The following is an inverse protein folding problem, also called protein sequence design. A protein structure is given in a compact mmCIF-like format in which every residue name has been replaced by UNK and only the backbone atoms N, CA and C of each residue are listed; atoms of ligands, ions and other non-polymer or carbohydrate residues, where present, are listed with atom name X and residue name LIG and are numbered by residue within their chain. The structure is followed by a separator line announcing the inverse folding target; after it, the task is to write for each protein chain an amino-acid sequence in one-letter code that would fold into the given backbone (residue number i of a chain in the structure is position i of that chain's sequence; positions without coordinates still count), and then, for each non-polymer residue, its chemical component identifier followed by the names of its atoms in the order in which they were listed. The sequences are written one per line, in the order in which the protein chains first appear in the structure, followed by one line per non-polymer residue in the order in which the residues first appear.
data_IF_712771836386
#
_entry.id   IF_712771836386
#
_cell.length_a   1.000
_cell.length_b   1.000
_cell.length_c   1.000
_cell.angle_alpha   90.00
_cell.angle_beta   90.00
_cell.angle_gamma   90.00
#
_symmetry.space_group_name_H-M   'P 1'
#
loop_
_entity.id
_entity.type
_entity.pdbx_description
1 polymer ?
#
# COMPACT_ATOMS: atom_id res chain seq x y z
N UNK A 1 93.74 -34.50 13.42
CA UNK A 1 92.45 -34.90 14.49
C UNK A 1 91.44 -34.18 14.43
N UNK A 2 90.17 -34.32 13.82
CA UNK A 2 89.10 -34.63 13.89
C UNK A 2 88.56 -33.38 15.66
N UNK A 3 87.49 -33.07 14.44
CA UNK A 3 86.04 -32.22 15.09
C UNK A 3 85.82 -32.32 16.69
N UNK A 4 85.26 -31.23 16.09
CA UNK A 4 83.70 -30.48 17.29
C UNK A 4 83.54 -29.55 17.04
N UNK A 5 83.25 -29.31 15.39
CA UNK A 5 81.87 -28.07 15.08
C UNK A 5 80.94 -28.69 14.84
N UNK A 6 79.38 -27.98 14.72
CA UNK A 6 77.82 -28.39 14.32
C UNK A 6 77.47 -29.06 15.40
N UNK A 7 77.53 -28.75 16.88
CA UNK A 7 75.89 -28.55 17.55
C UNK A 7 75.93 -27.29 18.23
N UNK A 8 76.06 -25.98 17.72
CA UNK A 8 75.46 -25.05 19.12
C UNK A 8 74.94 -23.98 17.49
N UNK A 9 74.67 -24.13 16.35
CA UNK A 9 73.79 -23.56 14.96
C UNK A 9 72.33 -24.19 14.37
N UNK A 10 72.22 -24.61 15.35
CA UNK A 10 70.82 -25.30 15.00
C UNK A 10 69.59 -25.25 16.39
N UNK A 11 69.25 -24.21 16.85
CA UNK A 11 68.69 -23.86 18.01
C UNK A 11 68.14 -22.22 17.67
N UNK A 12 68.41 -21.24 17.24
CA UNK A 12 68.24 -20.24 16.54
C UNK A 12 67.37 -19.62 15.30
N UNK A 13 66.81 -20.92 14.51
CA UNK A 13 66.20 -20.26 13.45
C UNK A 13 65.18 -20.98 13.52
N UNK A 14 63.92 -20.91 14.35
CA UNK A 14 62.53 -21.42 14.37
C UNK A 14 61.38 -20.36 15.20
N UNK A 15 62.17 -19.11 15.08
CA UNK A 15 60.56 -18.27 15.33
C UNK A 15 60.20 -18.39 13.74
N UNK A 16 59.57 -19.64 14.01
CA UNK A 16 57.49 -19.41 13.23
C UNK A 16 56.96 -18.02 13.63
N UNK A 17 57.46 -16.50 12.74
CA UNK A 17 56.48 -15.54 12.96
C UNK A 17 54.71 -15.94 12.41
N UNK A 18 54.15 -16.78 13.33
CA UNK A 18 52.66 -17.19 12.88
C UNK A 18 52.06 -15.57 11.88
N UNK A 19 51.81 -15.97 10.97
CA UNK A 19 51.86 -14.87 10.14
C UNK A 19 50.32 -14.64 10.25
N UNK A 20 50.25 -13.10 10.70
CA UNK A 20 49.27 -12.72 11.06
C UNK A 20 47.94 -12.82 10.19
N UNK A 21 46.88 -13.36 10.94
CA UNK A 21 45.71 -14.07 9.78
C UNK A 21 44.79 -12.84 9.11
N UNK A 22 45.15 -12.21 8.59
CA UNK A 22 44.16 -11.21 7.47
C UNK A 22 43.28 -11.43 6.81
N UNK A 23 43.11 -12.52 6.73
CA UNK A 23 42.06 -13.02 5.69
C UNK A 23 41.62 -14.43 5.32
N UNK A 24 40.59 -14.72 5.12
CA UNK A 24 40.11 -16.19 4.79
C UNK A 24 40.70 -17.21 3.69
N UNK A 25 41.37 -18.34 4.14
CA UNK A 25 42.23 -19.27 3.39
C UNK A 25 41.38 -19.92 3.04
N UNK A 26 41.01 -21.07 3.30
CA UNK A 26 40.07 -22.64 2.84
C UNK A 26 38.85 -22.54 4.03
N UNK A 27 38.18 -23.41 3.72
CA UNK A 27 36.61 -23.70 4.17
C UNK A 27 37.14 -24.60 6.04
N UNK A 28 38.36 -25.45 5.62
CA UNK A 28 38.90 -25.88 6.67
C UNK A 28 39.45 -25.27 7.69
N UNK A 29 39.72 -23.81 7.49
CA UNK A 29 40.54 -23.18 8.27
C UNK A 29 39.67 -22.32 8.76
N UNK A 30 38.11 -22.20 8.10
CA UNK A 30 37.17 -21.09 8.20
C UNK A 30 37.09 -21.04 9.82
N UNK A 31 36.62 -21.77 10.75
CA UNK A 31 36.03 -21.23 11.71
C UNK A 31 37.20 -21.04 12.52
N UNK A 32 38.32 -21.21 12.83
CA UNK A 32 39.51 -20.50 13.69
C UNK A 32 40.00 -19.27 13.07
N UNK A 33 39.89 -18.78 11.82
CA UNK A 33 39.96 -17.63 11.23
C UNK A 33 39.47 -17.00 11.29
N UNK A 34 37.57 -17.36 11.70
CA UNK A 34 36.77 -16.56 11.64
C UNK A 34 36.50 -15.69 13.26
N UNK A 35 36.42 -16.47 14.20
CA UNK A 35 37.09 -16.65 15.53
C UNK A 35 38.27 -15.16 16.04
N UNK A 36 39.16 -15.33 14.79
CA UNK A 36 39.85 -14.32 15.03
C UNK A 36 39.94 -12.94 14.26
N UNK A 37 38.97 -13.06 13.04
CA UNK A 37 38.65 -11.63 12.47
C UNK A 37 38.11 -11.37 12.61
N UNK A 38 36.97 -12.15 12.45
CA UNK A 38 35.37 -11.39 14.09
C UNK A 38 35.55 -11.47 14.97
N UNK A 39 35.23 -10.25 15.48
CA UNK A 39 35.09 -10.17 17.09
C UNK A 39 33.53 -10.14 17.75
N UNK A 40 33.22 -11.42 18.13
CA UNK A 40 31.99 -11.55 18.55
C UNK A 40 31.31 -10.89 20.30
N UNK A 41 30.73 -10.61 20.23
CA UNK A 41 29.89 -10.14 21.35
C UNK A 41 29.96 -12.00 22.62
N UNK A 42 29.85 -11.55 23.93
CA UNK A 42 29.89 -12.77 24.60
C UNK A 42 28.66 -13.72 24.23
N UNK A 43 27.62 -12.62 24.17
CA UNK A 43 26.00 -13.75 23.85
C UNK A 43 26.27 -14.17 22.64
N UNK A 44 26.63 -13.82 21.53
CA UNK A 44 27.17 -14.42 20.63
C UNK A 44 27.87 -15.95 20.25
N UNK A 45 29.19 -15.64 21.05
CA UNK A 45 30.05 -16.94 21.16
C UNK A 45 29.55 -18.23 20.99
N UNK A 46 28.83 -18.68 21.67
CA UNK A 46 27.99 -20.10 21.83
C UNK A 46 26.95 -20.51 20.57
N UNK A 47 26.06 -19.39 20.23
CA UNK A 47 25.58 -19.46 18.89
C UNK A 47 26.50 -20.05 17.54
N UNK A 48 27.38 -19.26 17.41
CA UNK A 48 28.19 -18.98 16.07
C UNK A 48 29.26 -20.40 16.49
N UNK A 49 29.72 -20.44 17.63
CA UNK A 49 30.90 -21.76 17.67
C UNK A 49 30.14 -22.78 17.74
N UNK A 50 28.72 -22.97 18.44
CA UNK A 50 28.01 -24.20 18.41
C UNK A 50 27.07 -24.86 17.13
N UNK A 51 26.44 -24.05 16.66
CA UNK A 51 25.85 -23.94 15.56
C UNK A 51 26.30 -23.02 14.23
N UNK A 52 26.27 -22.15 14.19
CA UNK A 52 26.43 -21.48 12.89
C UNK A 52 27.34 -21.44 12.30
N UNK A 53 28.79 -22.06 12.53
CA UNK A 53 29.55 -22.60 12.26
C UNK A 53 30.25 -23.06 11.60
N UNK A 54 30.01 -24.49 12.31
CA UNK A 54 29.46 -25.99 12.20
C UNK A 54 28.71 -25.72 11.18
N UNK A 55 27.39 -25.58 11.00
CA UNK A 55 26.40 -25.65 9.82
C UNK A 55 26.92 -24.93 8.69
N UNK A 56 27.71 -23.60 8.69
CA UNK A 56 27.91 -23.32 7.30
C UNK A 56 29.04 -23.69 6.44
N UNK A 57 30.32 -24.43 7.53
CA UNK A 57 30.82 -25.50 6.93
C UNK A 57 30.82 -26.45 5.93
N UNK A 58 29.93 -27.15 6.91
CA UNK A 58 28.74 -28.91 5.91
C UNK A 58 27.88 -28.37 4.81
N UNK A 59 27.65 -26.90 4.81
CA UNK A 59 26.62 -26.08 3.65
C UNK A 59 27.52 -25.90 2.60
N UNK A 60 29.03 -25.75 2.78
CA UNK A 60 29.56 -25.09 1.57
C UNK A 60 29.89 -26.68 0.66
N UNK A 61 29.50 -26.70 -0.69
CA UNK A 61 30.11 -27.88 -1.13
C UNK A 61 31.62 -27.13 -2.29
N UNK A 62 32.12 -28.57 -2.78
CA UNK A 62 33.01 -28.17 -3.80
C UNK A 62 33.63 -27.26 -4.62
N UNK A 63 32.33 -27.04 -5.30
CA UNK A 63 31.87 -25.80 -6.66
C UNK A 63 32.13 -24.46 -5.99
N UNK A 64 31.25 -24.39 -4.65
CA UNK A 64 30.72 -23.56 -4.33
C UNK A 64 32.11 -22.91 -3.20
N UNK A 65 32.26 -23.67 -2.41
CA UNK A 65 33.87 -22.92 -1.69
C UNK A 65 35.14 -21.93 -1.87
N UNK A 66 35.48 -21.45 -3.10
CA UNK A 66 36.63 -20.96 -3.36
C UNK A 66 35.40 -19.02 -3.54
N UNK A 67 34.62 -19.19 -4.38
CA UNK A 67 33.58 -18.21 -4.61
C UNK A 67 32.89 -17.81 -2.77
N UNK A 68 32.61 -18.74 -2.12
CA UNK A 68 32.12 -18.24 -0.85
C UNK A 68 33.12 -17.62 -0.28
N UNK A 69 34.51 -18.52 0.07
CA UNK A 69 35.45 -17.65 0.78
C UNK A 69 36.19 -16.23 0.23
N UNK A 70 36.03 -15.64 -1.30
CA UNK A 70 35.99 -14.61 -1.87
C UNK A 70 34.81 -13.91 -1.57
N UNK A 71 33.36 -14.16 -1.19
CA UNK A 71 32.50 -13.35 -0.49
C UNK A 71 33.34 -12.95 0.80
N UNK A 72 33.09 -14.17 1.78
CA UNK A 72 33.32 -13.53 3.05
C UNK A 72 34.79 -12.40 3.16
N UNK A 73 35.75 -12.59 2.15
CA UNK A 73 36.70 -11.85 2.10
C UNK A 73 36.25 -10.64 1.19
N UNK A 74 35.58 -10.49 0.63
CA UNK A 74 34.97 -8.85 -0.01
C UNK A 74 34.25 -8.42 1.46
N UNK A 75 33.43 -8.91 1.95
CA UNK A 75 32.86 -8.20 3.18
C UNK A 75 34.23 -7.93 4.34
N UNK A 76 35.14 -8.42 4.51
CA UNK A 76 36.24 -8.50 5.09
C UNK A 76 36.85 -7.12 4.95
N UNK A 77 37.25 -6.99 3.56
CA UNK A 77 37.50 -6.08 2.66
C UNK A 77 36.88 -4.29 3.09
N UNK A 78 35.24 -4.71 3.24
CA UNK A 78 34.31 -3.80 3.08
C UNK A 78 34.40 -3.44 4.91
N UNK A 79 34.66 -3.82 5.38
CA UNK A 79 34.72 -3.80 6.97
C UNK A 79 33.78 -4.01 7.83
N UNK A 80 32.94 -5.28 7.26
CA UNK A 80 31.78 -5.84 7.71
C UNK A 80 31.83 -6.66 8.69
N UNK A 81 31.65 -6.36 10.14
CA UNK A 81 32.25 -6.78 11.20
C UNK A 81 31.15 -6.99 12.55
N UNK A 82 30.16 -6.45 11.54
CA UNK A 82 28.62 -7.07 12.19
C UNK A 82 28.52 -8.31 12.72
N UNK A 83 28.14 -8.53 13.95
CA UNK A 83 27.77 -10.52 13.80
C UNK A 83 26.52 -10.86 13.42
N UNK A 84 25.54 -9.16 13.14
CA UNK A 84 23.98 -10.22 12.27
C UNK A 84 23.77 -10.01 11.01
N UNK A 85 24.87 -9.26 10.12
CA UNK A 85 25.18 -9.54 8.84
C UNK A 85 25.86 -11.16 8.51
N UNK A 86 26.86 -11.15 9.65
CA UNK A 86 27.36 -12.92 9.31
C UNK A 86 26.70 -14.13 9.59
N UNK A 87 25.76 -13.79 10.74
CA UNK A 87 24.81 -15.23 10.81
C UNK A 87 23.53 -14.64 9.87
N UNK A 88 23.37 -13.61 9.14
CA UNK A 88 22.49 -13.97 8.00
C UNK A 88 23.00 -14.54 6.77
N UNK A 89 23.76 -14.39 6.26
CA UNK A 89 25.04 -15.27 5.59
C UNK A 89 24.91 -16.35 5.76
N UNK A 90 25.23 -17.10 6.61
CA UNK A 90 25.42 -18.19 7.35
C UNK A 90 24.15 -18.97 7.37
N UNK A 91 23.05 -18.12 8.03
CA UNK A 91 21.81 -19.15 7.64
C UNK A 91 21.13 -19.03 5.89
N UNK A 92 21.49 -18.12 5.74
CA UNK A 92 21.50 -17.99 3.72
C UNK A 92 22.20 -19.35 3.20
N UNK A 93 23.11 -19.71 3.36
CA UNK A 93 23.53 -20.46 3.17
C UNK A 93 23.45 -21.66 3.74
N UNK A 94 23.12 -21.90 5.00
CA UNK A 94 22.44 -23.06 5.38
C UNK A 94 20.89 -23.43 5.07
N UNK A 95 20.34 -22.76 4.38
CA UNK A 95 19.10 -22.64 3.91
C UNK A 95 18.99 -23.25 2.52
N UNK A 96 20.16 -22.71 1.66
CA UNK A 96 20.22 -22.96 0.43
C UNK A 96 20.42 -24.76 0.35
N UNK A 97 21.55 -24.74 1.09
CA UNK A 97 21.70 -26.13 1.02
C UNK A 97 21.19 -27.06 1.52
N UNK A 98 20.03 -26.99 2.37
CA UNK A 98 19.05 -28.19 3.11
C UNK A 98 17.53 -28.02 1.86
N UNK A 99 17.36 -26.89 1.49
CA UNK A 99 16.34 -26.48 0.97
C UNK A 99 16.11 -25.92 -0.80
N UNK A 100 17.27 -26.54 -1.29
CA UNK A 100 17.28 -25.76 -2.63
C UNK A 100 18.15 -26.74 -3.70
N UNK A 101 18.07 -26.92 -4.86
CA UNK A 101 18.75 -27.74 -6.07
C UNK A 101 20.37 -27.58 -5.77
N UNK A 102 21.28 -29.00 -6.00
CA UNK A 102 22.68 -28.42 -5.71
C UNK A 102 22.93 -27.52 -7.11
N UNK A 103 24.16 -26.53 -6.46
CA UNK A 103 24.45 -25.51 -7.58
C UNK A 103 23.44 -24.00 -7.59
N UNK A 104 23.01 -24.34 -6.62
CA UNK A 104 21.89 -22.94 -6.16
C UNK A 104 23.15 -21.94 -5.53
N UNK A 105 23.89 -22.64 -4.28
CA UNK A 105 24.45 -21.78 -3.91
C UNK A 105 25.69 -20.90 -4.20
N UNK A 106 26.38 -21.53 -5.76
CA UNK A 106 27.16 -21.13 -6.25
C UNK A 106 26.87 -19.29 -7.17
N UNK A 107 25.28 -19.91 -7.72
CA UNK A 107 24.97 -18.96 -8.32
C UNK A 107 24.61 -17.62 -7.61
N UNK A 108 24.08 -17.67 -6.05
CA UNK A 108 23.51 -16.79 -5.12
C UNK A 108 25.17 -16.06 -4.66
N UNK A 109 26.02 -16.81 -4.75
CA UNK A 109 27.37 -16.20 -4.11
C UNK A 109 28.34 -15.68 -5.12
N UNK A 110 27.60 -15.81 -6.61
CA UNK A 110 28.56 -14.79 -7.73
C UNK A 110 27.35 -13.83 -7.86
N UNK A 111 26.11 -13.95 -7.77
CA UNK A 111 25.44 -13.03 -7.34
C UNK A 111 26.16 -11.49 -6.31
N UNK A 112 25.94 -12.21 -5.19
CA UNK A 112 26.39 -11.52 -3.97
C UNK A 112 28.10 -10.91 -4.00
N UNK A 113 28.95 -11.83 -4.71
CA UNK A 113 30.53 -10.99 -5.18
C UNK A 113 30.31 -9.88 -5.86
N UNK A 114 29.04 -10.44 -6.83
CA UNK A 114 28.93 -8.85 -7.98
C UNK A 114 28.41 -7.56 -7.11
N UNK A 115 27.84 -7.95 -6.20
CA UNK A 115 26.76 -6.71 -5.74
C UNK A 115 27.78 -5.91 -4.59
N UNK A 116 28.55 -6.66 -3.88
CA UNK A 116 29.31 -6.29 -2.77
C UNK A 116 30.47 -5.59 -3.37
N UNK A 117 30.86 -6.31 -4.38
CA UNK A 117 32.16 -5.13 -5.04
C UNK A 117 31.78 -4.30 -5.19
N UNK A 118 30.35 -3.83 -6.42
CA UNK A 118 30.34 -2.54 -7.03
C UNK A 118 29.56 -1.65 -5.87
N UNK A 119 29.09 -1.82 -4.33
CA UNK A 119 28.63 -1.49 -3.62
C UNK A 119 28.89 -0.84 -2.23
N UNK A 120 28.76 0.09 -1.45
CA UNK A 120 29.50 0.27 -0.51
C UNK A 120 29.05 -0.52 0.56
N UNK A 121 29.32 -0.82 1.98
CA UNK A 121 29.31 -1.33 3.22
C UNK A 121 27.55 -1.46 3.39
N UNK A 122 27.34 -0.49 3.69
CA UNK A 122 25.90 -0.16 4.26
C UNK A 122 24.83 -0.78 3.13
N UNK A 123 25.21 -0.52 1.96
CA UNK A 123 24.25 -1.07 0.86
C UNK A 123 24.17 -2.49 0.93
N UNK A 124 25.45 -2.98 1.05
CA UNK A 124 25.69 -4.76 1.46
C UNK A 124 25.23 -4.68 2.38
N UNK A 125 25.16 -4.65 3.82
CA UNK A 125 24.52 -5.22 5.09
C UNK A 125 23.02 -5.34 4.42
N UNK A 126 22.08 -4.17 4.08
CA UNK A 126 20.74 -3.76 3.77
C UNK A 126 20.23 -4.92 2.90
N UNK A 127 21.12 -4.82 2.04
CA UNK A 127 20.29 -6.14 0.67
C UNK A 127 20.89 -7.18 1.22
N UNK A 128 22.12 -7.67 2.37
CA UNK A 128 21.95 -9.24 2.91
C UNK A 128 21.15 -9.60 3.45
N UNK A 129 20.61 -8.73 4.45
CA UNK A 129 19.08 -8.45 5.18
C UNK A 129 17.88 -8.38 4.77
N UNK A 130 18.21 -7.95 3.79
CA UNK A 130 17.14 -8.35 2.40
C UNK A 130 16.52 -9.46 2.21
N UNK A 131 17.84 -9.99 1.46
CA UNK A 131 18.24 -12.04 0.97
C UNK A 131 17.76 -12.52 2.02
N UNK A 132 17.66 -12.63 3.30
CA UNK A 132 18.23 -13.30 4.41
C UNK A 132 16.88 -13.02 4.49
N UNK A 133 15.81 -11.83 4.89
CA UNK A 133 14.54 -11.95 5.08
C UNK A 133 13.12 -12.40 3.75
N UNK A 134 13.84 -12.77 2.45
CA UNK A 134 13.71 -13.12 1.34
C UNK A 134 13.38 -14.73 1.09
N UNK A 135 15.06 -15.41 1.50
CA UNK A 135 15.01 -16.47 1.03
C UNK A 135 14.45 -17.16 2.65
N UNK A 136 15.09 -17.26 3.69
CA UNK A 136 15.05 -18.03 5.02
C UNK A 136 13.36 -17.39 5.60
N UNK A 137 12.94 -16.74 5.42
CA UNK A 137 11.96 -15.76 6.37
C UNK A 137 10.20 -15.81 4.45
N UNK A 138 11.18 -15.79 3.36
CA UNK A 138 9.22 -15.51 3.20
C UNK A 138 8.59 -14.57 3.19
N UNK A 139 9.61 -13.29 2.93
CA UNK A 139 9.33 -11.88 3.41
C UNK A 139 9.18 -10.84 2.29
N UNK A 140 8.43 -10.32 1.68
CA UNK A 140 9.34 -9.70 0.47
C UNK A 140 9.41 -8.03 1.02
N UNK A 141 9.34 -7.83 2.48
CA UNK A 141 10.29 -6.97 3.22
C UNK A 141 9.65 -6.48 4.60
N UNK A 142 10.19 -6.46 5.51
CA UNK A 142 11.00 -6.28 6.53
C UNK A 142 11.42 -4.99 7.77
N UNK A 143 11.17 -4.01 7.67
CA UNK A 143 11.84 -2.93 7.80
C UNK A 143 11.18 -1.41 8.70
N UNK A 144 10.95 -1.10 9.59
CA UNK A 144 10.38 0.20 10.12
C UNK A 144 8.72 -0.09 10.58
N UNK A 145 9.06 -0.96 10.72
CA UNK A 145 6.84 -1.93 10.94
C UNK A 145 6.29 -2.15 9.70
N UNK A 146 7.17 -1.94 8.90
CA UNK A 146 6.33 -2.60 7.77
C UNK A 146 6.84 -4.03 7.18
N UNK A 147 5.86 -4.70 7.10
CA UNK A 147 6.18 -5.99 6.21
C UNK A 147 5.07 -6.32 5.75
N UNK A 148 6.08 -6.70 4.42
CA UNK A 148 5.50 -7.18 3.88
C UNK A 148 5.68 -9.01 3.15
N UNK A 149 4.90 -9.83 3.43
CA UNK A 149 5.12 -10.97 3.17
C UNK A 149 4.10 -12.29 2.58
N UNK A 150 4.59 -13.70 2.35
CA UNK A 150 3.86 -14.55 1.47
C UNK A 150 4.49 -15.46 1.84
N UNK A 151 4.41 -16.28 3.75
CA UNK A 151 4.93 -17.19 4.12
C UNK A 151 4.59 -18.22 3.53
N UNK A 152 2.92 -18.55 3.14
CA UNK A 152 2.77 -19.61 2.79
C UNK A 152 2.21 -20.42 1.25
N UNK A 153 3.14 -18.97 0.48
CA UNK A 153 3.31 -19.13 -1.07
C UNK A 153 5.03 -19.81 -1.34
N UNK A 154 4.45 -20.81 -2.59
CA UNK A 154 6.50 -21.28 -2.37
C UNK A 154 7.13 -20.26 -3.12
N UNK A 155 8.13 -20.15 -2.60
CA UNK A 155 9.05 -19.47 -3.46
C UNK A 155 9.90 -20.22 -4.14
N UNK A 156 9.99 -20.07 -5.55
CA UNK A 156 11.47 -20.50 -6.39
C UNK A 156 12.35 -19.06 -6.95
N UNK A 157 13.38 -19.86 -6.78
CA UNK A 157 14.82 -18.79 -6.98
C UNK A 157 15.06 -18.99 -8.21
N UNK A 158 15.35 -17.96 -8.78
CA UNK A 158 15.74 -17.53 -10.32
C UNK A 158 16.80 -16.72 -10.96
N UNK A 159 16.99 -16.74 -11.90
CA UNK A 159 18.37 -15.56 -11.97
C UNK A 159 18.22 -15.95 -13.02
N UNK A 160 18.39 -14.59 -13.34
CA UNK A 160 18.79 -13.71 -15.07
C UNK A 160 20.13 -12.40 -15.22
N UNK A 161 20.81 -13.03 -16.04
CA UNK A 161 21.66 -12.08 -16.00
C UNK A 161 22.69 -12.23 -14.64
N UNK A 162 22.59 -12.93 -13.88
CA UNK A 162 23.32 -13.18 -12.56
C UNK A 162 22.26 -12.23 -11.49
N UNK A 163 21.59 -11.68 -11.69
CA UNK A 163 20.86 -11.17 -11.11
C UNK A 163 19.29 -11.87 -10.23
N UNK A 164 19.03 -12.12 -8.67
CA UNK A 164 17.95 -12.66 -8.52
C UNK A 164 17.04 -12.00 -8.30
N UNK A 165 16.02 -13.24 -8.63
CA UNK A 165 14.49 -12.98 -8.62
C UNK A 165 14.13 -13.84 -8.11
N UNK A 166 12.87 -13.57 -7.44
CA UNK A 166 11.77 -15.09 -6.54
C UNK A 166 10.33 -15.15 -7.76
N UNK A 167 10.39 -16.42 -8.13
CA UNK A 167 9.06 -16.70 -8.42
C UNK A 167 7.77 -16.91 -7.65
N UNK A 168 6.65 -16.31 -7.50
CA UNK A 168 5.68 -16.86 -6.09
C UNK A 168 4.64 -17.65 -6.59
N UNK A 169 4.79 -18.51 -6.42
CA UNK A 169 3.44 -19.62 -6.11
C UNK A 169 1.89 -18.66 -6.11
N UNK A 170 1.11 -19.32 -6.66
CA UNK A 170 -0.29 -18.76 -5.57
C UNK A 170 -0.43 -18.92 -4.11
N UNK A 171 -0.73 -17.56 -3.54
CA UNK A 171 -0.52 -17.93 -2.08
C UNK A 171 -1.09 -16.37 -1.56
N UNK A 172 -1.02 -15.97 -0.53
CA UNK A 172 -1.59 -14.98 0.06
C UNK A 172 -0.75 -14.18 0.58
N UNK A 173 -0.65 -12.66 0.18
CA UNK A 173 0.11 -11.87 0.25
C UNK A 173 -0.71 -10.77 1.07
N UNK A 174 0.33 -11.12 2.35
CA UNK A 174 -0.35 -10.32 3.49
C UNK A 174 0.69 -9.08 3.54
N UNK A 175 0.41 -7.94 4.32
CA UNK A 175 0.60 -6.70 4.35
C UNK A 175 0.84 -6.55 5.79
N UNK A 176 1.56 -5.47 6.81
CA UNK A 176 1.41 -4.78 8.14
C UNK A 176 2.38 -3.81 8.37
N UNK A 177 1.48 -2.77 8.59
CA UNK A 177 2.20 -1.57 9.59
C UNK A 177 1.25 -0.86 10.46
N UNK A 178 2.04 -1.19 11.63
CA UNK A 178 1.96 -1.22 13.00
C UNK A 178 0.74 -2.25 13.47
N UNK A 179 -0.28 -1.26 13.89
CA UNK A 179 -2.09 -2.25 14.01
C UNK A 179 -1.92 -2.08 12.32
N UNK A 180 -1.74 -1.61 11.50
CA UNK A 180 -3.06 -1.61 10.38
C UNK A 180 -2.67 -2.85 9.31
N UNK A 181 -3.30 -4.11 8.53
CA UNK A 181 -2.85 -5.01 7.90
C UNK A 181 -3.74 -5.22 6.69
N UNK A 182 -3.68 -6.05 5.80
CA UNK A 182 -4.35 -6.20 4.66
C UNK A 182 -3.96 -7.44 3.86
N UNK A 183 -4.99 -8.26 3.48
CA UNK A 183 -4.15 -9.25 2.74
C UNK A 183 -4.68 -9.30 1.09
N UNK A 184 -4.10 -10.04 0.11
CA UNK A 184 -4.76 -10.12 -1.11
C UNK A 184 -5.04 -11.91 -0.88
N UNK A 185 -5.94 -12.13 -1.26
CA UNK A 185 -5.84 -13.74 -1.01
C UNK A 185 -5.60 -14.75 -2.50
N UNK A 186 -4.75 -15.55 -2.86
CA UNK A 186 -4.74 -16.27 -4.01
C UNK A 186 -3.76 -15.22 -5.28
N UNK A 187 -2.81 -15.18 -4.68
CA UNK A 187 -1.64 -14.53 -5.95
C UNK A 187 -0.69 -14.83 -5.97
N UNK A 188 -0.52 -14.64 -7.10
CA UNK A 188 1.12 -14.89 -7.75
C UNK A 188 1.79 -14.04 -8.20
N UNK A 189 2.96 -14.52 -8.85
CA UNK A 189 3.60 -12.78 -8.97
C UNK A 189 5.30 -13.60 -9.28
N UNK A 190 6.26 -12.06 -9.37
CA UNK A 190 7.47 -12.24 -9.65
C UNK A 190 8.32 -10.88 -8.73
N UNK A 191 9.30 -11.54 -7.67
CA UNK A 191 9.57 -10.43 -7.02
C UNK A 191 11.17 -10.22 -7.04
N UNK A 192 11.55 -9.04 -7.03
CA UNK A 192 12.97 -8.40 -7.30
C UNK A 192 13.29 -8.23 -6.01
N UNK A 193 13.88 -8.67 -5.38
CA UNK A 193 15.11 -7.87 -4.11
C UNK A 193 15.71 -6.82 -4.33
N UNK A 194 16.18 -6.60 -5.64
CA UNK A 194 17.14 -5.62 -5.44
C UNK A 194 16.48 -4.06 -6.07
N UNK A 195 15.38 -4.24 -6.45
CA UNK A 195 14.49 -2.96 -6.72
C UNK A 195 13.49 -3.04 -5.64
N UNK A 196 13.37 -3.87 -4.77
CA UNK A 196 11.71 -3.82 -3.91
C UNK A 196 10.70 -4.16 -4.50
N UNK A 197 10.58 -4.91 -5.89
CA UNK A 197 9.42 -4.38 -6.69
C UNK A 197 8.91 -5.67 -6.68
N UNK A 198 7.25 -6.29 -6.54
CA UNK A 198 6.80 -7.38 -6.93
C UNK A 198 5.60 -6.99 -7.83
N UNK A 199 6.06 -7.88 -8.98
CA UNK A 199 4.69 -7.64 -10.20
C UNK A 199 3.67 -8.90 -9.80
N UNK A 200 2.86 -8.88 -9.31
CA UNK A 200 1.47 -9.52 -9.05
C UNK A 200 0.56 -9.88 -10.28
N UNK A 201 0.10 -10.79 -10.06
CA UNK A 201 -1.41 -11.34 -11.09
C UNK A 201 -2.47 -12.23 -9.79
N UNK A 202 -3.06 -11.85 -9.57
CA UNK A 202 -4.63 -12.09 -9.55
C UNK A 202 -4.83 -11.38 -7.94
N UNK A 203 -5.56 -12.18 -7.52
CA UNK A 203 -5.87 -12.09 -6.44
C UNK A 203 -7.08 -11.42 -5.33
N UNK A 204 -7.67 -11.76 -4.34
CA UNK A 204 -8.93 -11.52 -3.77
C UNK A 204 -8.89 -10.23 -2.73
N UNK A 205 -9.20 -8.98 -2.96
CA UNK A 205 -9.14 -8.12 -1.81
C UNK A 205 -10.65 -7.85 -0.81
N UNK A 206 -10.98 -7.37 0.31
CA UNK A 206 -11.68 -7.56 1.31
C UNK A 206 -11.53 -6.54 1.62
N UNK A 207 -13.33 -5.44 2.07
CA UNK A 207 -12.78 -5.04 2.91
C UNK A 207 -13.62 -5.67 4.46
N UNK A 208 -13.08 -6.45 4.97
CA UNK A 208 -13.45 -7.07 6.31
C UNK A 208 -12.19 -5.76 7.40
N UNK A 209 -11.38 -5.29 7.06
CA UNK A 209 -10.47 -4.34 8.10
C UNK A 209 -11.78 -2.81 8.18
N UNK A 210 -12.53 -2.80 7.33
CA UNK A 210 -13.28 -1.88 7.81
C UNK A 210 -14.85 -1.97 8.03
N UNK A 211 -15.17 -3.53 8.81
CA UNK A 211 -16.22 -3.89 9.16
C UNK A 211 -17.48 -4.37 8.32
N UNK A 212 -17.25 -4.67 6.91
CA UNK A 212 -18.24 -4.96 5.47
C UNK A 212 -17.78 -6.77 5.49
N UNK A 213 -18.63 -7.22 5.07
CA UNK A 213 -18.49 -8.63 5.29
C UNK A 213 -18.14 -8.75 3.95
N UNK A 214 -17.39 -9.96 3.49
CA UNK A 214 -16.96 -10.92 2.30
C UNK A 214 -18.01 -11.02 1.24
N UNK A 215 -19.33 -11.48 1.59
CA UNK A 215 -20.31 -11.51 0.04
C UNK A 215 -21.03 -10.44 -0.04
N UNK A 216 -20.95 -9.70 0.89
CA UNK A 216 -21.54 -8.03 0.37
C UNK A 216 -20.24 -7.20 -0.49
N UNK A 217 -18.96 -7.35 -0.27
CA UNK A 217 -17.91 -6.70 -0.55
C UNK A 217 -16.56 -6.94 -0.93
N UNK A 218 -16.06 -7.54 -1.87
CA UNK A 218 -15.10 -7.71 -2.56
C UNK A 218 -14.46 -7.33 -3.63
N UNK A 219 -13.04 -7.49 -3.98
CA UNK A 219 -12.61 -7.36 -5.34
C UNK A 219 -11.41 -8.21 -5.85
N UNK A 220 -11.90 -8.50 -7.42
CA UNK A 220 -10.37 -9.17 -8.08
C UNK A 220 -9.56 -8.76 -8.36
N UNK A 221 -8.65 -8.80 -8.33
CA UNK A 221 -7.41 -7.84 -9.01
C UNK A 221 -6.91 -8.69 -10.31
N UNK A 222 -6.28 -7.86 -11.05
CA UNK A 222 -5.59 -8.57 -12.66
C UNK A 222 -4.05 -8.75 -12.48
N UNK A 223 -3.54 -7.40 -13.15
CA UNK A 223 -2.01 -7.11 -12.93
C UNK A 223 -1.80 -6.54 -11.75
N UNK A 224 -1.43 -5.99 -10.89
CA UNK A 224 -0.59 -5.23 -9.97
C UNK A 224 0.73 -5.49 -9.26
N UNK A 225 1.34 -3.61 -9.33
CA UNK A 225 2.94 -3.66 -8.66
C UNK A 225 3.05 -3.27 -7.34
N UNK A 226 3.68 -3.80 -6.45
CA UNK A 226 4.22 -3.04 -5.24
C UNK A 226 5.57 -3.17 -5.32
N UNK A 227 5.89 -2.01 -4.60
CA UNK A 227 7.19 -1.22 -3.83
C UNK A 227 6.93 -1.52 -2.84
N UNK A 228 7.44 -2.58 -2.47
CA UNK A 228 7.70 -3.79 -1.18
C UNK A 228 8.35 -2.67 0.18
N UNK A 229 8.71 -1.30 0.02
CA UNK A 229 9.17 -0.39 0.50
C UNK A 229 8.18 0.33 0.74
N UNK A 230 7.11 0.60 0.81
CA UNK A 230 6.05 1.30 0.87
C UNK A 230 4.73 0.56 1.19
N UNK A 231 3.96 1.09 1.91
CA UNK A 231 2.68 0.54 2.89
C UNK A 231 2.07 0.79 1.39
N UNK A 232 1.76 0.68 0.73
CA UNK A 232 0.45 1.17 -0.44
C UNK A 232 1.02 0.66 -1.70
N UNK A 233 -0.36 0.25 -2.39
CA UNK A 233 -0.13 -0.35 -3.51
C UNK A 233 -1.99 -0.17 -4.53
N UNK A 234 -1.16 -0.09 -6.05
CA UNK A 234 -2.82 0.37 -6.63
C UNK A 234 -2.30 -0.74 -7.60
N UNK A 235 -3.74 -1.70 -8.18
CA UNK A 235 -4.42 -1.87 -9.10
C UNK A 235 -5.03 -1.47 -10.02
N UNK A 236 -5.02 -0.97 -11.55
CA UNK A 236 -5.39 0.01 -12.14
C UNK A 236 -6.63 -1.23 -12.84
N UNK A 237 -6.44 -2.42 -12.67
CA UNK A 237 -7.28 -3.64 -13.76
C UNK A 237 -7.81 -3.89 -12.27
N UNK A 238 -9.29 -3.76 -11.87
CA UNK A 238 -9.86 -4.44 -10.97
C UNK A 238 -11.15 -4.61 -11.23
N UNK A 239 -12.29 -5.90 -10.48
CA UNK A 239 -13.50 -5.84 -10.29
C UNK A 239 -13.69 -5.49 -9.10
N UNK A 240 -14.79 -5.08 -8.96
CA UNK A 240 -15.72 -4.86 -7.46
C UNK A 240 -17.11 -5.66 -7.47
N UNK A 241 -17.14 -6.24 -6.68
CA UNK A 241 -18.72 -7.19 -6.30
C UNK A 241 -19.21 -6.28 -5.31
N UNK A 242 -20.23 -5.53 -5.35
CA UNK A 242 -21.15 -4.87 -4.55
C UNK A 242 -22.51 -4.86 -4.22
N UNK A 243 -22.99 -5.94 -4.36
CA UNK A 243 -24.79 -5.87 -4.87
C UNK A 243 -25.12 -4.33 -4.40
N UNK A 244 -25.19 -4.40 -2.48
CA UNK A 244 -25.52 -2.90 -2.17
C UNK A 244 -25.85 -1.87 -2.76
N UNK A 245 -24.68 -1.52 -3.91
CA UNK A 245 -24.32 -0.46 -4.77
C UNK A 245 -25.11 -0.71 -6.28
N UNK A 246 -24.63 -1.64 -6.59
CA UNK A 246 -24.69 -2.14 -8.19
C UNK A 246 -24.90 -3.51 -8.59
N UNK A 247 -25.91 -3.76 -9.05
CA UNK A 247 -26.18 -5.32 -9.17
C UNK A 247 -25.17 -6.30 -10.21
N UNK A 248 -24.32 -5.69 -11.04
CA UNK A 248 -23.23 -6.08 -11.62
C UNK A 248 -21.80 -5.54 -11.48
N UNK A 249 -20.64 -6.43 -11.24
CA UNK A 249 -19.43 -6.01 -11.12
C UNK A 249 -19.02 -4.87 -11.78
N UNK A 250 -18.51 -4.30 -11.38
CA UNK A 250 -18.03 -2.65 -11.44
C UNK A 250 -16.23 -2.95 -12.02
N UNK A 251 -16.02 -2.70 -13.11
CA UNK A 251 -14.60 -2.52 -13.53
C UNK A 251 -13.90 -1.41 -13.05
N UNK A 252 -12.80 -0.92 -12.60
CA UNK A 252 -12.03 -0.04 -12.11
C UNK A 252 -10.72 0.21 -11.50
N UNK A 253 -10.13 1.49 -10.58
CA UNK A 253 -9.03 0.99 -10.07
C UNK A 253 -9.49 1.01 -8.68
N UNK A 254 -8.10 0.26 -7.93
CA UNK A 254 -8.08 -0.52 -6.75
C UNK A 254 -6.72 0.35 -5.85
N UNK A 255 -7.15 1.09 -5.23
CA UNK A 255 -5.99 0.96 -4.52
C UNK A 255 -5.91 0.61 -2.59
N UNK A 256 -4.97 0.42 -2.05
CA UNK A 256 -4.66 -0.15 -0.55
C UNK A 256 -3.26 1.02 -0.38
N UNK A 257 -3.66 1.13 1.01
CA UNK A 257 -2.85 1.89 1.79
C UNK A 257 -2.64 1.25 3.30
N UNK A 258 -1.93 0.89 3.89
CA UNK A 258 -1.79 0.50 4.95
C UNK A 258 -1.85 1.98 6.18
N UNK A 259 -1.95 2.48 6.92
CA UNK A 259 -2.26 3.64 7.76
C UNK A 259 -2.19 3.39 9.26
N UNK A 260 -1.34 3.99 9.80
CA UNK A 260 -1.93 4.07 10.96
C UNK A 260 -3.08 4.85 12.17
N UNK A 261 -4.05 4.72 11.24
CA UNK A 261 -5.74 6.03 11.34
C UNK A 261 -5.94 4.71 12.26
N UNK A 262 -7.00 5.28 12.90
CA UNK A 262 -8.61 4.90 13.54
C UNK A 262 -9.29 3.83 12.68
N UNK A 263 -9.72 2.77 12.50
CA UNK A 263 -10.33 2.03 11.62
C UNK A 263 -12.09 2.58 11.03
N UNK A 264 -12.61 3.22 11.71
CA UNK A 264 -14.11 4.14 12.35
C UNK A 264 -13.32 5.18 11.19
N UNK A 265 -12.13 5.68 10.48
CA UNK A 265 -11.81 6.78 9.92
C UNK A 265 -11.21 6.35 8.73
N UNK A 266 -10.75 5.24 8.62
CA UNK A 266 -10.39 4.52 7.56
C UNK A 266 -11.12 5.05 5.81
N UNK A 267 -10.05 4.94 5.22
CA UNK A 267 -9.84 5.64 3.74
C UNK A 267 -9.46 4.77 2.98
N UNK A 268 -9.16 3.39 3.22
CA UNK A 268 -9.00 2.38 2.61
C UNK A 268 -9.43 1.35 3.49
N UNK A 269 -9.68 -0.14 2.12
CA UNK A 269 -9.38 0.07 0.76
C UNK A 269 -10.58 0.76 -0.22
N UNK A 270 -9.95 1.34 -1.43
CA UNK A 270 -10.35 2.23 -1.96
C UNK A 270 -11.13 1.58 -3.51
N UNK A 271 -12.21 1.83 -4.03
CA UNK A 271 -12.44 1.40 -5.63
C UNK A 271 -12.89 2.75 -6.69
N UNK A 272 -12.68 2.67 -7.91
CA UNK A 272 -13.21 3.76 -8.45
C UNK A 272 -13.73 3.00 -9.73
N UNK A 273 -14.74 3.02 -10.15
CA UNK A 273 -15.19 2.58 -11.44
C UNK A 273 -14.80 3.44 -12.56
N UNK A 274 -14.40 2.64 -13.93
CA UNK A 274 -13.91 3.46 -15.05
C UNK A 274 -15.11 4.11 -15.68
N UNK A 275 -16.12 3.17 -15.63
CA UNK A 275 -17.65 3.89 -16.14
C UNK A 275 -17.79 5.33 -15.21
N UNK A 276 -18.78 6.19 -15.84
CA UNK A 276 -18.81 6.99 -15.06
C UNK A 276 -20.43 7.89 -15.48
N UNK A 277 -21.03 7.13 -15.82
CA UNK A 277 -22.06 7.88 -16.13
C UNK A 277 -23.70 6.53 -15.93
N UNK A 278 -23.09 5.72 -14.96
CA UNK A 278 -24.43 4.93 -14.33
C UNK A 278 -25.76 5.73 -13.90
N UNK A 279 -26.63 5.28 -14.38
CA UNK A 279 -28.23 5.68 -13.93
C UNK A 279 -28.50 4.57 -12.92
N UNK A 280 -28.47 5.08 -11.31
CA UNK A 280 -29.31 4.43 -10.41
C UNK A 280 -30.73 5.32 -10.28
N UNK A 281 -31.75 4.47 -11.05
CA UNK A 281 -32.98 5.45 -10.42
C UNK A 281 -33.83 4.47 -9.36
N UNK A 282 -33.69 5.54 -7.92
CA UNK A 282 -34.65 5.43 -6.98
C UNK A 282 -33.83 5.14 -5.91
N UNK A 283 -31.98 5.63 -6.00
CA UNK A 283 -31.59 5.07 -4.86
C UNK A 283 -31.66 5.28 -3.62
N UNK A 284 -32.45 6.54 -3.34
CA UNK A 284 -33.42 6.64 -2.34
C UNK A 284 -34.62 6.59 -3.14
N UNK A 285 -36.21 6.79 -2.57
CA UNK A 285 -37.52 6.76 -2.61
C UNK A 285 -37.44 8.27 -3.45
N UNK A 286 -37.88 8.51 -5.11
CA UNK A 286 -37.73 9.76 -5.29
C UNK A 286 -36.65 10.53 -5.82
N UNK A 287 -35.49 9.77 -5.71
CA UNK A 287 -34.20 9.82 -6.08
C UNK A 287 -33.19 8.75 -6.62
N UNK A 288 -33.00 10.38 -7.74
CA UNK A 288 -32.07 9.36 -8.92
C UNK A 288 -31.15 9.72 -9.19
N UNK A 289 -29.82 9.27 -9.27
CA UNK A 289 -28.48 9.53 -8.98
C UNK A 289 -27.66 9.00 -10.68
N UNK A 290 -27.13 9.67 -11.61
CA UNK A 290 -26.28 9.28 -12.52
C UNK A 290 -24.70 10.15 -12.32
N UNK A 291 -23.67 9.08 -12.39
CA UNK A 291 -21.98 9.13 -12.24
C UNK A 291 -21.30 8.07 -12.18
N UNK A 292 -20.11 8.07 -11.85
CA UNK A 292 -19.42 6.98 -11.54
C UNK A 292 -19.69 6.55 -10.06
N UNK A 293 -19.25 5.02 -9.84
CA UNK A 293 -19.30 4.71 -8.33
C UNK A 293 -17.91 4.17 -8.05
N UNK A 294 -18.05 3.99 -6.81
CA UNK A 294 -16.34 3.64 -5.78
C UNK A 294 -16.87 3.71 -4.39
N UNK A 295 -15.97 2.96 -3.94
CA UNK A 295 -15.76 2.54 -2.73
C UNK A 295 -14.64 3.34 -1.72
N UNK A 296 -14.83 4.12 -0.43
CA UNK A 296 -13.55 4.25 0.20
C UNK A 296 -13.69 3.91 1.51
N UNK A 297 -12.85 3.58 1.81
CA UNK A 297 -13.45 2.46 3.27
C UNK A 297 -14.88 1.50 3.48
N UNK A 298 -15.22 2.05 4.44
CA UNK A 298 -16.77 1.32 4.70
C UNK A 298 -18.21 2.04 3.91
N UNK A 299 -17.63 3.28 3.34
CA UNK A 299 -18.48 4.24 2.54
C UNK A 299 -18.98 3.80 0.86
N UNK A 300 -20.27 3.88 0.61
CA UNK A 300 -19.98 4.33 -1.17
C UNK A 300 -20.44 5.67 -1.80
N UNK A 301 -20.10 5.72 -2.64
CA UNK A 301 -19.87 7.21 -3.19
C UNK A 301 -20.25 7.15 -4.77
N UNK A 302 -21.14 8.00 -4.95
CA UNK A 302 -21.68 8.63 -6.53
C UNK A 302 -20.02 9.50 -6.74
N UNK A 303 -19.43 8.80 -7.89
CA UNK A 303 -17.66 9.84 -7.92
C UNK A 303 -18.50 10.18 -9.43
N UNK A 304 -17.32 11.02 -9.75
CA UNK A 304 -16.75 11.95 -11.00
C UNK A 304 -15.43 11.60 -11.34
N UNK A 305 -15.01 10.54 -12.24
CA UNK A 305 -13.62 10.93 -12.02
C UNK A 305 -12.54 12.32 -13.35
N UNK A 306 -14.08 12.14 -14.18
CA UNK A 306 -13.51 13.36 -15.48
C UNK A 306 -14.22 14.52 -14.66
N UNK A 307 -13.87 15.71 -15.16
CA UNK A 307 -14.64 17.13 -15.13
C UNK A 307 -16.28 17.51 -15.35
N UNK A 308 -16.74 16.08 -15.99
CA UNK A 308 -18.32 16.41 -15.46
C UNK A 308 -18.49 16.52 -13.95
N UNK A 309 -19.67 16.58 -14.06
CA UNK A 309 -20.23 16.19 -12.37
C UNK A 309 -20.92 15.60 -12.07
N UNK A 310 -20.98 14.10 -10.88
CA UNK A 310 -21.97 13.34 -10.98
C UNK A 310 -23.26 14.12 -10.57
N UNK A 311 -24.84 14.04 -10.61
CA UNK A 311 -25.76 14.52 -11.03
C UNK A 311 -26.91 13.34 -9.76
N UNK A 312 -27.53 14.20 -8.69
CA UNK A 312 -28.36 14.00 -8.21
C UNK A 312 -29.77 14.34 -8.92
N UNK A 313 -31.02 13.77 -8.78
CA UNK A 313 -32.36 14.48 -9.24
C UNK A 313 -33.14 14.02 -8.00
N UNK A 314 -34.17 15.00 -7.63
CA UNK A 314 -35.18 14.74 -7.07
C UNK A 314 -36.55 15.10 -7.76
N UNK A 315 -37.28 14.17 -7.50
CA UNK A 315 -38.62 14.04 -8.07
C UNK A 315 -39.72 14.01 -7.22
N UNK A 316 -40.84 14.77 -8.05
CA UNK A 316 -42.62 14.83 -7.15
C UNK A 316 -42.86 14.80 -8.58
N UNK A 317 -43.90 14.20 -8.39
CA UNK A 317 -45.18 14.06 -9.40
C UNK A 317 -44.72 14.00 -11.02
N UNK A 318 -43.20 13.19 -10.82
CA UNK A 318 -42.62 12.96 -12.22
C UNK A 318 -42.03 14.11 -12.63
N UNK A 319 -42.18 15.61 -12.27
CA UNK A 319 -40.94 16.52 -12.63
C UNK A 319 -39.80 16.55 -11.63
N UNK A 320 -38.90 16.86 -12.30
CA UNK A 320 -37.66 17.32 -11.57
C UNK A 320 -37.63 18.61 -10.54
N UNK A 321 -37.66 18.35 -9.62
CA UNK A 321 -38.18 19.51 -8.31
C UNK A 321 -36.42 20.24 -8.10
N UNK A 322 -35.67 19.43 -7.75
CA UNK A 322 -34.08 19.69 -7.47
C UNK A 322 -32.83 18.76 -8.34
N UNK A 323 -31.97 19.51 -9.25
CA UNK A 323 -30.68 18.95 -9.69
C UNK A 323 -29.42 19.26 -9.28
N UNK A 324 -28.84 18.51 -8.53
CA UNK A 324 -27.70 18.21 -7.54
C UNK A 324 -26.68 18.48 -9.01
N UNK A 325 -25.21 18.77 -8.85
CA UNK A 325 -23.86 18.40 -9.40
C UNK A 325 -22.53 18.76 -8.27
N UNK A 326 -22.36 17.65 -8.45
CA UNK A 326 -20.58 17.39 -7.07
C UNK A 326 -19.89 16.24 -8.09
N UNK A 327 -18.86 16.37 -7.34
CA UNK A 327 -17.55 15.45 -8.00
C UNK A 327 -17.77 14.35 -6.94
N UNK A 328 -18.76 14.44 -5.90
CA UNK A 328 -19.17 13.36 -5.10
C UNK A 328 -19.94 13.12 -4.56
N UNK A 329 -20.83 12.58 -4.21
CA UNK A 329 -22.01 12.03 -3.43
C UNK A 329 -21.38 11.12 -2.41
N UNK A 330 -21.97 11.10 -1.00
CA UNK A 330 -21.95 9.87 -0.05
C UNK A 330 -23.35 9.33 0.36
N UNK A 331 -22.94 8.34 -0.04
CA UNK A 331 -24.62 7.26 0.19
C UNK A 331 -24.28 6.71 1.52
N UNK A 332 -25.28 6.20 2.26
CA UNK A 332 -25.92 5.79 3.56
C UNK A 332 -26.86 5.56 3.09
N UNK A 333 -27.45 4.28 4.13
CA UNK A 333 -28.89 3.45 4.41
C UNK A 333 -29.60 4.66 4.52
N UNK A 334 -30.04 6.02 5.00
CA UNK A 334 -30.16 6.92 5.69
C UNK A 334 -29.94 8.53 4.89
N UNK A 335 -28.54 8.09 4.53
CA UNK A 335 -27.98 9.37 4.76
C UNK A 335 -27.83 10.11 2.48
N UNK A 336 -27.85 10.68 2.15
CA UNK A 336 -27.21 11.15 1.41
C UNK A 336 -27.02 12.86 1.48
N UNK A 337 -25.23 13.29 1.51
CA UNK A 337 -24.62 14.16 1.59
C UNK A 337 -23.48 14.45 0.32
N UNK A 338 -23.05 15.76 0.23
CA UNK A 338 -22.27 16.15 -0.27
C UNK A 338 -21.92 17.53 0.44
N UNK A 339 -20.37 17.61 0.15
CA UNK A 339 -20.27 19.20 0.99
C UNK A 339 -19.63 20.38 -0.28
N UNK A 340 -20.05 19.31 -1.44
CA UNK A 340 -19.57 20.74 -2.71
C UNK A 340 -20.53 20.31 -3.78
N UNK A 341 -21.63 21.34 -3.71
CA UNK A 341 -23.02 21.23 -4.71
C UNK A 341 -23.17 22.05 -5.21
N UNK A 342 -22.86 21.73 -6.66
CA UNK A 342 -23.88 23.26 -7.80
C UNK A 342 -25.43 22.77 -7.48
N UNK A 343 -25.93 23.29 -7.05
CA UNK A 343 -28.00 23.30 -6.95
C UNK A 343 -28.60 24.10 -8.13
N UNK A 344 -29.29 23.79 -8.41
CA UNK A 344 -30.92 24.02 -9.32
C UNK A 344 -31.91 23.65 -8.98
N UNK A 345 -32.82 24.15 -8.44
CA UNK A 345 -34.28 24.38 -7.96
C UNK A 345 -35.00 24.67 -9.14
N UNK A 346 -36.01 24.00 -9.83
CA UNK A 346 -36.20 24.05 -11.03
C UNK A 346 -38.35 24.51 -10.68
N UNK A 347 -37.90 26.05 -11.01
CA UNK A 347 -39.51 26.67 -11.04
C UNK A 347 -40.08 26.71 -12.79
N UNK A 348 -40.25 25.60 -13.10
CA UNK A 348 -40.93 25.80 -14.38
C UNK A 348 -39.94 25.56 -15.46
N UNK A 349 -40.13 27.01 -16.31
CA UNK A 349 -38.63 26.68 -17.44
C UNK A 349 -37.18 27.97 -16.43
N UNK A 350 -37.52 28.36 -15.36
CA UNK A 350 -36.79 28.69 -14.52
C UNK A 350 -36.15 28.38 -13.49
N UNK A 351 -35.41 29.33 -12.69
CA UNK A 351 -34.74 27.83 -11.63
C UNK A 351 -33.89 29.04 -10.45
N UNK A 352 -34.42 28.02 -9.27
CA UNK A 352 -33.35 29.17 -8.26
C UNK A 352 -31.65 28.23 -8.94
N UNK A 353 -30.93 29.24 -8.62
CA UNK A 353 -29.40 28.54 -8.23
C UNK A 353 -28.55 29.03 -7.62
N UNK A 354 -27.67 28.03 -6.87
CA UNK A 354 -26.39 28.43 -6.42
C UNK A 354 -25.18 27.54 -6.72
N UNK A 355 -24.25 27.80 -6.84
CA UNK A 355 -22.98 27.39 -7.58
C UNK A 355 -21.85 26.54 -6.32
N UNK A 356 -22.37 26.91 -5.16
CA UNK A 356 -21.70 26.10 -4.22
C UNK A 356 -22.17 26.30 -2.95
N UNK A 357 -22.57 25.11 -2.38
CA UNK A 357 -23.29 24.55 -0.82
C UNK A 357 -23.02 23.27 -0.65
N UNK A 358 -22.98 23.45 0.89
CA UNK A 358 -23.51 21.76 1.50
C UNK A 358 -24.67 21.21 1.17
N UNK A 359 -24.84 19.69 0.92
CA UNK A 359 -26.14 18.85 1.02
C UNK A 359 -26.21 18.47 1.73
N UNK A 360 -27.14 17.90 2.68
CA UNK A 360 -27.61 16.33 3.02
C UNK A 360 -29.10 16.31 2.85
N UNK A 361 -29.42 15.46 2.58
CA UNK A 361 -31.07 14.84 2.59
C UNK A 361 -30.54 13.22 3.69
N UNK A 362 -32.22 13.32 4.44
CA UNK A 362 -32.19 12.33 5.51
C UNK A 362 -33.62 11.59 4.64
N UNK A 363 -33.49 10.03 4.32
CA UNK A 363 -34.70 9.79 3.61
C UNK A 363 -35.66 9.00 4.18
N UNK A 364 -35.19 9.16 5.81
CA UNK A 364 -36.75 8.34 6.48
C UNK A 364 -37.37 9.67 7.28
N UNK A 365 -36.78 11.04 6.92
CA UNK A 365 -37.37 12.15 7.11
C UNK A 365 -38.10 12.59 5.82
N UNK A 366 -37.47 12.48 4.96
CA UNK A 366 -37.48 12.83 3.50
C UNK A 366 -37.04 14.80 3.14
N UNK A 367 -36.46 14.59 4.32
CA UNK A 367 -36.02 16.22 3.99
C UNK A 367 -34.72 16.25 3.64
N UNK A 368 -34.81 17.57 2.56
CA UNK A 368 -33.20 17.91 1.58
C UNK A 368 -33.46 19.49 2.41
N UNK A 369 -31.93 19.68 2.76
CA UNK A 369 -31.17 20.64 3.60
C UNK A 369 -30.12 20.95 2.85
N UNK A 370 -29.52 21.91 2.17
CA UNK A 370 -28.92 23.04 1.39
C UNK A 370 -28.81 23.88 2.03
N UNK A 371 -27.21 24.30 2.54
CA UNK A 371 -26.64 25.39 3.40
C UNK A 371 -25.64 26.18 2.38
N UNK A 372 -25.43 27.37 2.06
CA UNK A 372 -24.31 27.71 1.20
C UNK A 372 -23.67 28.23 2.53
N UNK A 373 -21.62 28.24 2.26
CA UNK A 373 -21.05 28.36 2.67
C UNK A 373 -20.57 29.47 2.98
N UNK A 374 -20.16 30.16 4.25
CA UNK A 374 -20.12 31.27 4.94
C UNK A 374 -18.72 32.23 3.99
N UNK A 375 -17.92 31.45 3.18
CA UNK A 375 -16.83 31.48 2.78
C UNK A 375 -16.58 31.45 1.18
N UNK A 376 -15.46 31.87 0.46
CA UNK A 376 -15.80 31.77 -1.14
C UNK A 376 -16.69 31.84 -2.24
N UNK A 377 -16.74 31.01 -3.15
CA UNK A 377 -17.77 30.93 -3.39
C UNK A 377 -19.23 30.31 -2.89
N UNK A 378 -19.33 30.12 -1.87
CA UNK A 378 -20.37 30.09 -0.63
C UNK A 378 -20.88 31.54 -0.72
N UNK A 379 -20.63 32.44 -1.09
CA UNK A 379 -20.57 34.08 -0.59
C UNK A 379 -21.66 34.47 -1.41
N UNK A 380 -21.58 34.20 -2.99
CA UNK A 380 -22.34 34.11 -3.53
C UNK A 380 -24.11 34.02 -3.48
N UNK A 381 -24.91 35.24 -3.54
CA UNK A 381 -26.56 35.09 -3.58
C UNK A 381 -26.95 33.82 -4.23
N UNK A 382 -27.98 33.33 -4.00
CA UNK A 382 -29.23 32.43 -4.59
C UNK A 382 -29.81 33.29 -6.04
N UNK A 383 -29.59 32.70 -7.03
CA UNK A 383 -29.71 33.33 -8.42
C UNK A 383 -31.13 32.96 -8.48
N UNK A 384 -32.38 33.88 -8.11
CA UNK A 384 -33.96 33.38 -8.89
C UNK A 384 -34.09 33.98 -10.02
N UNK A 385 -33.88 33.22 -11.42
CA UNK A 385 -34.27 33.74 -12.76
C UNK A 385 -35.76 33.61 -12.71
N UNK A 386 -36.62 33.00 -12.68
CA UNK A 386 -38.45 33.04 -12.11
C UNK A 386 -38.70 34.44 -12.18
N UNK A 387 -38.25 35.40 -10.63
CA UNK A 387 -38.30 36.04 -10.29
C UNK A 387 -37.52 37.13 -10.33
N UNK A 388 -36.61 36.70 -11.13
CA UNK A 388 -35.30 37.85 -11.70
C UNK A 388 -35.10 38.40 -10.55
N UNK A 389 -34.63 38.00 -9.46
CA UNK A 389 -34.09 38.44 -8.25
C UNK A 389 -32.49 38.09 -7.77
N UNK A 390 -31.50 38.56 -6.21
CA UNK A 390 -31.00 37.04 -6.14
C UNK A 390 -31.12 37.60 -4.33
N UNK A 391 -31.05 36.38 -3.68
CA UNK A 391 -31.65 36.04 -2.67
C UNK A 391 -30.42 35.70 -1.46
N UNK A 392 -30.02 36.54 -0.85
CA UNK A 392 -29.56 36.27 0.53
C UNK A 392 -29.98 35.70 1.27
N UNK A 393 -30.19 34.13 1.43
CA UNK A 393 -30.50 33.76 2.69
C UNK A 393 -29.53 32.16 2.95
N UNK A 394 -29.19 31.54 4.13
CA UNK A 394 -28.33 30.83 4.15
C UNK A 394 -28.67 29.65 3.71
N UNK A 395 -30.03 28.80 3.62
CA UNK A 395 -30.08 27.72 3.30
C UNK A 395 -31.93 27.38 2.47
N UNK A 396 -31.62 26.47 1.86
CA UNK A 396 -33.09 26.04 1.09
C UNK A 396 -33.21 24.40 1.77
N UNK A 397 -34.62 24.70 2.06
CA UNK A 397 -35.29 23.35 2.69
C UNK A 397 -36.43 22.91 1.68
N UNK A 398 -36.51 21.75 1.58
CA UNK A 398 -37.35 20.74 0.59
C UNK A 398 -37.82 19.54 1.49
N UNK A 399 -38.84 19.20 1.56
CA UNK A 399 -39.66 18.23 1.99
C UNK A 399 -40.61 17.42 0.72
N UNK A 400 -39.75 16.15 0.68
CA UNK A 400 -40.57 15.29 -0.09
C UNK A 400 -42.17 15.11 -0.11
N UNK A 401 -42.70 14.81 -1.28
CA UNK A 401 -44.16 14.99 -1.50
C UNK A 401 -44.72 16.37 -1.41
N UNK A 402 -43.80 17.37 -1.33
CA UNK A 402 -44.20 18.81 -1.15
C UNK A 402 -43.78 19.60 -2.69
N UNK A 403 -44.69 20.20 -3.19
CA UNK A 403 -44.03 21.05 -4.35
C UNK A 403 -43.35 22.85 -3.24
N UNK A 404 -43.35 22.44 -2.44
CA UNK A 404 -42.83 24.11 -1.67
C UNK A 404 -40.97 24.06 -1.32
N UNK A 405 -40.68 25.43 -1.81
CA UNK A 405 -38.96 25.07 -1.52
C UNK A 405 -39.05 26.44 -0.25
N UNK A 406 -39.03 26.32 0.80
CA UNK A 406 -38.36 26.98 2.11
C UNK A 406 -37.13 27.54 2.05
N UNK A 407 -36.82 28.75 2.06
CA UNK A 407 -35.48 29.81 2.01
C UNK A 407 -35.27 30.21 3.49
N UNK A 408 -34.53 30.39 4.20
CA UNK A 408 -34.38 30.51 5.50
C UNK A 408 -32.92 31.04 5.66
N UNK A 409 -33.07 31.93 6.84
CA UNK A 409 -31.51 32.13 7.35
C UNK A 409 -31.30 30.84 8.98
N UNK A 410 -29.88 30.59 8.63
CA UNK A 410 -29.27 29.95 10.40
C UNK A 410 -29.70 30.77 11.72
N UNK A 411 -30.65 30.18 12.07
CA UNK A 411 -31.05 30.81 13.90
C UNK A 411 -29.35 30.53 14.76
N UNK A 412 -28.52 31.29 14.77
CA UNK A 412 -27.26 30.57 15.41
C UNK A 412 -27.12 31.60 16.71
N UNK A 413 -28.13 32.45 17.56
CA UNK A 413 -28.30 33.53 18.28
C UNK A 413 -28.39 34.37 18.09
N UNK A 414 -28.02 34.73 16.36
CA UNK A 414 -28.80 36.36 15.88
C UNK A 414 -29.83 36.02 15.53
N UNK A 415 -30.50 36.88 14.99
CA UNK A 415 -31.24 37.08 13.79
C UNK A 415 -30.82 37.99 12.44
N UNK A 416 -30.65 37.16 11.66
CA UNK A 416 -30.14 37.73 9.82
C UNK A 416 -31.64 38.13 9.61
N UNK A 417 -31.26 39.18 8.89
CA UNK A 417 -32.54 39.42 8.25
C UNK A 417 -32.49 38.28 6.60
N UNK A 418 -33.33 38.13 5.95
CA UNK A 418 -33.47 37.05 4.76
C UNK A 418 -33.89 38.60 3.83
N UNK A 419 -32.47 39.27 2.94
CA UNK A 419 -32.55 39.82 1.83
C UNK A 419 -33.01 39.51 0.72
N UNK A 420 -33.96 39.86 -0.01
CA UNK A 420 -34.81 39.49 -1.42
C UNK A 420 -34.04 40.86 -2.20
N UNK A 421 -33.21 40.76 -2.84
CA UNK A 421 -32.77 42.25 -4.22
C UNK A 421 -33.26 42.03 -5.78
N UNK A 422 -33.95 42.64 -6.43
CA UNK A 422 -34.46 42.25 -7.54
C UNK A 422 -33.68 43.31 -8.79
N UNK A 423 -33.03 42.12 -9.74
CA UNK A 423 -32.50 42.15 -10.47
C UNK A 423 -33.06 43.65 -11.68
N UNK A 424 -34.02 44.10 -11.45
CA UNK A 424 -34.59 45.43 -12.19
C UNK A 424 -34.81 46.56 -11.11
N UNK A 425 -34.28 46.07 -9.97
CA UNK A 425 -34.39 47.77 -9.25
C UNK A 425 -34.52 49.38 -9.62
N UNK A 426 -33.72 49.42 -10.80
CA UNK A 426 -33.56 50.04 -11.23
C UNK A 426 -33.79 50.76 -12.71
N UNK A 427 -35.01 49.65 -13.53
CA UNK A 427 -35.30 49.58 -14.74
C UNK A 427 -36.49 50.28 -14.56
#
# INVERSE_FOLDING_TARGET
MRKFGWLLALLLSLQMSAQKVVRFSTIDQFTEEFTTLVKLPKERKELFGDSLLPDVVYAIDEDSEKDWITLCNNMLRKRITDPDVWEELFRITAYINNNEEYGTLLKVVDHLNGYIRSNPSSRTKDYLGQLYSNIVKHRFYDKNDLIWKAPYSEWSMQFDQKEIYFIIGEGDIIGRFREDSTIVMGTSGRFFPRTGTLEAKGGTVFWGRVGKYEEELYGELSNWTLDTRQGYFKADSATLYAPELYDEPLKGLFEERLSARAQRSAQYPRFASYKNDFLLPNVYNEVHFRGGLGVVGPNYYGLSPDSAMAKVQFTYNNDTIITLRSGRFLFRDSLLSSGRVEVTAHLGEDSLYHPYCEMRFDSRSGQVRIIRYKTGLGLSSWTDSYHSMDMNVDQLIWNQGTPKLSLRNLNLGSQQAAVFESKQYFR
#
